data_IF_551987748314
#
_entry.id   IF_551987748314
#
_cell.length_a   1.000
_cell.length_b   1.000
_cell.length_c   1.000
_cell.angle_alpha   90.00
_cell.angle_beta   90.00
_cell.angle_gamma   90.00
#
_symmetry.space_group_name_H-M   'P 1'
#
loop_
_entity.id
_entity.type
_entity.pdbx_description
1 polymer ?
#
# COMPACT_ATOMS: atom_id res chain seq x y z
N UNK A 1 37.98 -21.06 10.30
CA UNK A 1 37.29 -20.07 9.99
C UNK A 1 37.04 -19.74 7.88
N UNK A 2 36.47 -20.50 7.00
CA UNK A 2 36.96 -20.46 6.14
C UNK A 2 36.51 -19.07 5.43
N UNK A 3 37.05 -18.07 4.73
CA UNK A 3 37.23 -17.15 3.79
C UNK A 3 36.20 -17.33 3.31
N UNK A 4 34.71 -16.50 3.14
CA UNK A 4 33.60 -16.46 2.89
C UNK A 4 33.68 -15.22 1.28
N UNK A 5 34.71 -15.83 0.26
CA UNK A 5 34.54 -15.00 -0.83
C UNK A 5 33.12 -15.45 -1.59
N UNK A 6 32.47 -14.11 -1.71
CA UNK A 6 31.08 -14.15 -2.33
C UNK A 6 29.76 -14.93 -1.52
N UNK A 7 29.56 -14.23 -1.05
CA UNK A 7 27.74 -14.46 -0.31
C UNK A 7 26.97 -14.29 -1.63
N UNK A 8 26.54 -15.95 -2.09
CA UNK A 8 25.10 -15.61 -2.66
C UNK A 8 23.75 -15.43 -2.16
N UNK A 9 23.92 -14.64 -2.55
CA UNK A 9 21.80 -13.93 -2.12
C UNK A 9 21.40 -14.86 -1.69
N UNK A 10 20.15 -15.26 -1.03
CA UNK A 10 19.23 -15.84 -1.66
C UNK A 10 18.18 -14.70 -2.51
N UNK A 11 18.07 -15.09 -3.98
CA UNK A 11 17.33 -14.11 -4.70
C UNK A 11 15.88 -14.51 -4.85
N UNK A 12 15.87 -15.64 -4.21
CA UNK A 12 13.80 -15.97 -4.14
C UNK A 12 14.14 -17.23 -2.92
N UNK A 13 13.19 -16.66 -1.98
CA UNK A 13 13.10 -17.48 -1.17
C UNK A 13 11.24 -17.41 -0.63
N UNK A 14 10.68 -18.58 -0.48
CA UNK A 14 9.76 -19.14 0.16
C UNK A 14 9.40 -19.97 1.12
N UNK A 15 8.43 -20.12 2.15
CA UNK A 15 8.13 -20.96 3.06
C UNK A 15 8.58 -20.26 4.23
N UNK A 16 8.99 -21.04 5.55
CA UNK A 16 9.61 -20.78 6.61
C UNK A 16 11.07 -20.64 7.17
N UNK A 17 11.57 -19.91 7.76
CA UNK A 17 12.77 -19.52 7.98
C UNK A 17 13.22 -18.71 9.52
N UNK A 18 13.10 -20.02 10.79
CA UNK A 18 13.38 -19.93 11.88
C UNK A 18 15.04 -19.45 11.72
N UNK A 19 15.20 -18.13 12.68
CA UNK A 19 16.79 -18.27 13.14
C UNK A 19 17.34 -18.69 14.15
N UNK A 20 16.13 -19.70 14.97
CA UNK A 20 16.31 -19.60 16.11
C UNK A 20 17.36 -18.80 17.46
N UNK A 21 16.96 -17.52 16.75
CA UNK A 21 17.74 -16.59 18.03
C UNK A 21 19.10 -16.49 17.43
N UNK A 22 19.39 -17.07 16.81
CA UNK A 22 20.68 -17.25 15.75
C UNK A 22 21.31 -15.86 15.27
N UNK A 23 22.43 -15.79 14.91
CA UNK A 23 23.12 -14.25 14.52
C UNK A 23 23.73 -14.89 13.28
N UNK A 24 23.29 -14.44 12.04
CA UNK A 24 24.13 -14.44 10.67
C UNK A 24 25.14 -13.22 11.26
N UNK A 25 26.68 -13.08 11.20
CA UNK A 25 27.39 -12.30 11.16
C UNK A 25 28.11 -12.26 10.04
N UNK A 26 29.02 -11.03 9.44
CA UNK A 26 29.53 -10.76 8.77
C UNK A 26 29.51 -11.04 6.92
N UNK A 27 27.88 -10.45 7.43
CA UNK A 27 27.07 -10.18 6.27
C UNK A 27 27.73 -8.76 5.24
N UNK A 28 28.35 -9.10 3.97
CA UNK A 28 29.32 -8.20 3.57
C UNK A 28 28.35 -8.26 1.69
N UNK A 29 27.90 -7.32 1.38
CA UNK A 29 27.28 -6.94 0.50
C UNK A 29 28.10 -5.97 -0.04
N UNK A 30 28.64 -6.07 -1.12
CA UNK A 30 29.51 -4.67 -1.78
C UNK A 30 28.93 -5.20 -3.65
N UNK A 31 28.67 -3.96 -3.97
CA UNK A 31 28.48 -3.74 -5.64
C UNK A 31 28.74 -2.65 -6.17
N UNK A 32 29.35 -2.37 -7.11
CA UNK A 32 29.66 -1.19 -7.41
C UNK A 32 28.69 -1.94 -9.05
N UNK A 33 27.52 -1.09 -9.24
CA UNK A 33 27.09 -1.34 -10.32
C UNK A 33 27.29 -0.55 -11.71
N UNK A 34 27.39 -1.36 -12.86
CA UNK A 34 27.15 -1.21 -14.40
C UNK A 34 25.36 -1.89 -14.87
N UNK A 35 24.90 -2.34 -13.92
CA UNK A 35 23.62 -2.62 -14.28
C UNK A 35 22.43 -2.44 -13.19
N UNK A 36 21.40 -3.15 -13.43
CA UNK A 36 20.07 -3.26 -12.59
C UNK A 36 20.05 -4.22 -11.06
N UNK A 37 20.27 -3.37 -10.33
CA UNK A 37 20.01 -4.20 -8.87
C UNK A 37 19.00 -3.95 -8.29
N UNK A 38 17.58 -4.50 -8.82
CA UNK A 38 16.38 -4.50 -8.09
C UNK A 38 16.00 -4.43 -6.49
N UNK A 39 17.20 -5.54 -5.62
CA UNK A 39 16.50 -6.19 -4.42
C UNK A 39 17.48 -6.12 -4.07
N UNK A 40 18.15 -6.14 -2.57
CA UNK A 40 19.30 -6.29 -1.66
C UNK A 40 19.00 -6.67 -0.89
N UNK A 41 19.63 -7.95 0.05
CA UNK A 41 19.06 -8.19 1.40
C UNK A 41 19.91 -9.57 1.45
N UNK A 42 19.89 -10.39 2.77
CA UNK A 42 20.37 -11.82 3.24
C UNK A 42 18.98 -12.45 1.97
N UNK A 43 17.72 -12.30 2.04
CA UNK A 43 16.75 -12.91 1.12
C UNK A 43 17.11 -11.24 0.02
N UNK A 44 17.12 -11.72 -1.38
CA UNK A 44 16.52 -10.58 -2.15
C UNK A 44 15.46 -10.06 -2.41
N UNK A 45 14.38 -10.86 -2.87
CA UNK A 45 12.76 -10.93 -3.04
C UNK A 45 11.99 -12.35 -1.85
N UNK A 46 11.40 -11.83 -1.66
CA UNK A 46 9.74 -12.68 -1.07
C UNK A 46 8.61 -12.48 -1.55
N UNK A 47 8.10 -13.05 -2.34
CA UNK A 47 7.48 -12.73 -2.95
C UNK A 47 6.13 -13.34 -2.70
N UNK A 48 5.86 -14.80 -1.73
CA UNK A 48 4.97 -15.79 -1.37
C UNK A 48 4.42 -15.26 -0.17
N UNK A 49 2.73 -15.29 -0.35
CA UNK A 49 2.25 -15.06 0.81
C UNK A 49 2.39 -16.35 1.89
N UNK A 50 2.20 -15.83 3.28
CA UNK A 50 2.28 -17.11 4.36
C UNK A 50 3.78 -17.37 4.56
N UNK A 51 4.65 -16.38 3.32
CA UNK A 51 6.37 -16.97 3.58
C UNK A 51 6.62 -16.28 5.25
N UNK A 52 7.06 -17.22 6.23
CA UNK A 52 7.64 -15.80 7.26
C UNK A 52 9.44 -16.03 7.29
N UNK A 53 9.87 -15.45 7.65
CA UNK A 53 10.97 -15.12 8.35
C UNK A 53 10.82 -14.66 10.11
N UNK A 54 11.67 -15.18 10.46
CA UNK A 54 11.54 -14.98 12.17
C UNK A 54 12.81 -15.92 13.12
N UNK A 55 12.76 -14.95 14.46
CA UNK A 55 13.86 -14.84 15.10
C UNK A 55 15.27 -15.08 14.54
N UNK A 56 15.67 -13.65 14.11
CA UNK A 56 17.29 -13.72 13.49
C UNK A 56 17.57 -12.35 14.32
N UNK A 57 18.97 -12.65 13.89
CA UNK A 57 19.85 -11.61 14.28
C UNK A 57 20.81 -11.22 12.62
N UNK A 58 20.86 -10.78 12.17
CA UNK A 58 21.90 -9.85 10.84
C UNK A 58 22.64 -8.98 11.53
N UNK A 59 23.89 -9.54 11.39
CA UNK A 59 25.03 -8.53 11.45
C UNK A 59 26.46 -8.06 10.40
N UNK A 60 26.69 -7.24 10.10
CA UNK A 60 27.52 -6.94 8.37
C UNK A 60 27.43 -5.17 8.13
N UNK A 61 27.76 -5.30 6.68
CA UNK A 61 27.58 -3.92 6.27
C UNK A 61 26.78 -4.49 4.29
N UNK A 62 26.14 -3.33 4.07
CA UNK A 62 25.85 -3.50 2.76
C UNK A 62 26.50 -2.18 2.13
N UNK A 63 27.02 -2.58 1.02
CA UNK A 63 27.58 -1.17 0.76
C UNK A 63 27.24 -1.29 -1.07
N UNK A 64 26.11 -0.04 -1.65
CA UNK A 64 25.71 -0.35 -3.14
C UNK A 64 25.89 0.87 -4.08
N UNK A 65 26.41 0.78 -4.60
CA UNK A 65 27.05 1.56 -6.07
C UNK A 65 25.49 1.64 -6.93
N UNK A 66 24.35 2.22 -6.83
CA UNK A 66 23.65 2.20 -7.93
C UNK A 66 23.09 3.19 -9.21
N UNK A 67 22.67 2.50 -10.27
CA UNK A 67 22.30 3.26 -11.49
C UNK A 67 20.58 2.74 -11.56
N UNK A 68 19.56 3.08 -11.02
CA UNK A 68 18.40 2.85 -11.37
C UNK A 68 17.64 2.53 -9.88
N UNK A 69 16.54 1.68 -10.03
CA UNK A 69 15.31 1.25 -8.87
C UNK A 69 15.66 0.84 -8.08
N UNK A 70 15.67 0.51 -6.71
CA UNK A 70 16.59 -0.56 -5.49
C UNK A 70 16.27 -0.67 -4.85
N UNK A 71 15.33 -1.96 -3.59
CA UNK A 71 15.09 -2.14 -2.47
C UNK A 71 15.84 -2.27 -1.88
N UNK A 72 16.27 -1.92 -0.76
CA UNK A 72 17.77 -2.60 0.09
C UNK A 72 17.27 -2.51 1.79
N UNK A 73 17.53 -3.69 2.29
CA UNK A 73 17.42 -3.99 3.17
C UNK A 73 18.01 -4.85 3.79
N UNK A 74 18.61 -4.77 5.40
CA UNK A 74 19.39 -6.01 6.00
C UNK A 74 19.02 -7.55 5.74
N UNK A 75 17.56 -7.94 5.80
CA UNK A 75 16.72 -9.18 5.96
C UNK A 75 16.50 -9.07 4.79
N UNK A 76 15.35 -8.78 4.19
CA UNK A 76 14.93 -8.34 2.77
C UNK A 76 15.01 -7.16 1.75
N UNK A 77 15.46 -7.14 0.17
CA UNK A 77 15.04 -6.41 -0.42
C UNK A 77 13.69 -6.29 -0.90
N UNK A 78 12.80 -6.96 -1.31
CA UNK A 78 11.50 -6.88 -1.23
C UNK A 78 10.36 -7.91 -0.58
N UNK A 79 9.63 -7.69 0.10
CA UNK A 79 9.19 -9.15 1.00
C UNK A 79 7.63 -8.40 0.88
N UNK A 80 6.75 -9.75 0.33
CA UNK A 80 5.90 -10.18 1.07
C UNK A 80 5.18 -11.20 2.30
N UNK A 81 6.75 -11.17 2.66
CA UNK A 81 6.90 -12.29 3.56
C UNK A 81 6.22 -11.93 4.98
N UNK A 82 5.61 -12.15 6.47
CA UNK A 82 5.67 -12.05 7.65
C UNK A 82 7.31 -12.24 8.01
N UNK A 83 7.85 -10.34 8.56
CA UNK A 83 8.77 -11.14 8.98
C UNK A 83 8.90 -10.10 10.25
N UNK A 84 9.32 -10.98 11.56
CA UNK A 84 8.96 -10.77 12.66
C UNK A 84 9.91 -11.16 13.72
N UNK A 85 10.29 -10.60 14.52
CA UNK A 85 11.36 -10.90 15.80
C UNK A 85 12.60 -10.78 15.23
N UNK A 86 13.32 -9.95 14.18
CA UNK A 86 13.96 -10.06 13.72
C UNK A 86 15.22 -8.67 14.34
N UNK A 87 16.43 -9.08 14.51
CA UNK A 87 17.36 -8.08 14.51
C UNK A 87 18.21 -7.54 13.54
N UNK A 88 18.58 -6.43 13.51
CA UNK A 88 19.57 -6.01 12.53
C UNK A 88 20.62 -4.88 13.05
N UNK A 89 21.78 -5.44 12.82
CA UNK A 89 23.00 -4.56 13.15
C UNK A 89 24.00 -4.58 12.10
N UNK A 90 22.78 -4.14 10.34
CA UNK A 90 23.74 -4.31 9.97
C UNK A 90 23.82 -2.31 8.94
N UNK A 91 24.90 -1.98 8.52
CA UNK A 91 25.01 -0.86 8.26
C UNK A 91 25.09 -0.47 7.13
N UNK A 92 24.18 -0.05 6.22
CA UNK A 92 23.70 0.34 4.77
C UNK A 92 24.03 1.80 4.18
N UNK A 93 25.21 1.69 3.34
CA UNK A 93 25.35 2.24 2.47
C UNK A 93 24.98 2.86 1.15
N UNK A 94 24.28 3.45 0.52
CA UNK A 94 24.26 3.38 -0.93
C UNK A 94 24.39 4.99 -1.64
N UNK A 95 25.36 4.77 -2.72
CA UNK A 95 25.59 5.75 -3.41
C UNK A 95 24.78 5.95 -5.05
N UNK A 96 23.77 7.00 -5.05
CA UNK A 96 23.04 6.70 -6.58
C UNK A 96 23.67 7.84 -6.67
N UNK A 97 23.85 7.63 -8.36
CA UNK A 97 24.27 8.41 -9.23
C UNK A 97 23.50 8.45 -10.76
N UNK A 98 22.05 8.35 -10.35
CA UNK A 98 21.61 8.30 -11.89
C UNK A 98 19.95 9.19 -11.31
N UNK A 99 19.88 10.18 -12.25
CA UNK A 99 18.84 11.12 -12.46
C UNK A 99 17.00 10.33 -12.48
N UNK A 100 17.05 8.98 -12.64
CA UNK A 100 15.40 8.46 -12.33
C UNK A 100 15.49 7.37 -11.50
N UNK A 101 16.42 7.12 -10.61
CA UNK A 101 15.94 6.21 -9.92
C UNK A 101 15.40 6.20 -8.32
N UNK A 102 14.14 5.69 -8.17
CA UNK A 102 13.30 5.48 -6.85
C UNK A 102 14.19 4.52 -5.89
N UNK A 103 15.19 4.82 -4.79
CA UNK A 103 15.62 4.03 -3.87
C UNK A 103 14.77 3.52 -2.45
N UNK A 104 14.28 2.56 -2.19
CA UNK A 104 14.03 2.34 -1.10
C UNK A 104 14.90 1.73 0.08
N UNK A 105 15.27 2.24 1.08
CA UNK A 105 16.17 1.64 2.20
C UNK A 105 15.59 1.31 3.54
N UNK A 106 15.40 0.59 3.96
CA UNK A 106 15.44 0.19 5.77
C UNK A 106 16.34 -1.03 6.02
N UNK A 107 16.25 -0.68 7.33
CA UNK A 107 17.18 -1.20 8.31
C UNK A 107 16.95 -3.37 8.29
N UNK A 108 15.44 -3.25 8.25
CA UNK A 108 15.13 -4.41 8.07
C UNK A 108 14.70 -5.17 6.45
N UNK A 109 13.95 -3.90 5.96
CA UNK A 109 13.09 -4.62 4.50
C UNK A 109 13.12 -2.92 3.49
N UNK A 110 13.94 -2.98 2.50
CA UNK A 110 13.64 -1.75 1.58
C UNK A 110 12.16 -1.66 0.93
N UNK A 111 11.50 -2.90 1.00
CA UNK A 111 10.34 -2.60 0.32
C UNK A 111 9.10 -3.88 0.88
N UNK A 112 8.66 -3.08 1.78
CA UNK A 112 7.48 -4.58 2.48
C UNK A 112 6.05 -4.14 1.93
N UNK A 113 5.68 -5.31 1.55
CA UNK A 113 4.23 -5.82 1.38
C UNK A 113 3.55 -6.48 2.21
N UNK A 114 4.02 -6.96 3.01
CA UNK A 114 3.77 -8.13 4.36
C UNK A 114 4.06 -7.34 5.77
N UNK A 115 3.44 -7.75 6.80
CA UNK A 115 3.70 -7.57 8.17
C UNK A 115 5.16 -7.92 8.26
N UNK A 116 5.61 -6.19 8.94
CA UNK A 116 7.19 -6.35 9.80
C UNK A 116 6.36 -6.06 11.13
N UNK A 117 6.89 -6.67 12.07
CA UNK A 117 6.34 -6.84 13.71
C UNK A 117 8.09 -7.03 14.49
N UNK A 118 7.86 -6.49 15.56
CA UNK A 118 8.52 -7.44 16.49
C UNK A 118 10.20 -7.25 15.86
N UNK A 119 10.82 -6.18 15.35
CA UNK A 119 11.89 -6.03 14.83
C UNK A 119 12.58 -4.65 15.13
N UNK A 120 13.91 -5.04 15.25
CA UNK A 120 14.74 -3.66 15.86
C UNK A 120 16.07 -3.74 15.03
N UNK A 121 15.92 -2.61 14.81
CA UNK A 121 17.28 -2.09 13.90
C UNK A 121 18.47 -0.97 14.94
N UNK A 122 19.64 -1.43 14.67
CA UNK A 122 20.77 -0.67 15.38
C UNK A 122 21.90 -0.20 14.20
N UNK A 123 22.15 -0.71 13.00
CA UNK A 123 22.72 -0.14 12.06
C UNK A 123 22.59 1.19 11.47
N UNK A 124 23.88 1.79 10.68
CA UNK A 124 23.60 2.89 10.26
C UNK A 124 22.75 2.86 8.81
N UNK A 125 21.88 3.84 8.58
CA UNK A 125 21.57 4.33 6.87
C UNK A 125 22.46 5.64 6.44
N UNK A 126 22.96 5.45 5.67
CA UNK A 126 23.86 6.27 4.75
C UNK A 126 23.10 6.25 3.12
N UNK A 127 22.75 7.63 2.66
CA UNK A 127 22.33 7.91 1.32
C UNK A 127 23.26 8.78 0.75
N UNK A 128 23.77 8.81 -0.24
CA UNK A 128 24.96 9.98 -0.96
C UNK A 128 24.19 10.02 -2.35
N UNK A 129 23.33 10.71 -2.77
CA UNK A 129 22.40 11.23 -4.16
C UNK A 129 23.11 12.06 -4.76
N UNK A 130 23.81 11.74 -6.07
CA UNK A 130 24.06 12.15 -6.93
C UNK A 130 23.39 12.92 -8.15
N UNK A 131 22.01 14.02 -8.21
CA UNK A 131 21.50 14.41 -9.24
C UNK A 131 20.13 14.21 -8.79
N UNK A 132 18.92 13.90 -10.26
CA UNK A 132 17.60 14.21 -9.44
C UNK A 132 16.67 13.33 -9.12
N UNK A 133 17.31 11.99 -8.88
CA UNK A 133 17.22 10.96 -7.95
C UNK A 133 16.07 11.23 -6.85
N UNK A 134 15.16 10.17 -6.34
CA UNK A 134 14.41 10.35 -5.06
C UNK A 134 14.56 9.44 -4.14
N UNK A 135 14.85 9.22 -3.07
CA UNK A 135 14.58 8.36 -1.82
C UNK A 135 13.92 8.29 -1.04
N UNK A 136 13.35 6.97 -0.88
CA UNK A 136 12.34 6.51 0.61
C UNK A 136 12.88 5.63 1.59
N UNK A 137 13.83 6.37 2.46
CA UNK A 137 14.24 6.25 3.71
C UNK A 137 13.85 5.79 5.02
N UNK A 138 13.62 4.36 5.63
CA UNK A 138 13.18 3.87 7.42
C UNK A 138 14.36 3.12 7.56
N UNK A 139 14.14 3.18 9.14
CA UNK A 139 14.96 2.92 10.00
C UNK A 139 14.53 1.05 9.65
N UNK A 140 13.33 0.67 9.50
CA UNK A 140 12.84 -0.73 9.57
C UNK A 140 12.02 -0.75 8.66
N UNK A 141 11.46 -0.27 7.70
CA UNK A 141 11.27 0.06 6.27
C UNK A 141 11.15 0.72 5.59
N UNK A 142 11.97 0.70 4.00
CA UNK A 142 11.89 1.98 3.22
C UNK A 142 10.77 2.57 2.81
N UNK A 143 9.81 1.56 2.36
CA UNK A 143 8.36 1.85 2.08
C UNK A 143 7.61 0.48 2.84
N UNK A 144 6.68 0.70 3.23
CA UNK A 144 5.30 -0.65 3.06
C UNK A 144 4.42 0.43 2.82
N UNK A 145 4.15 -1.20 1.63
CA UNK A 145 2.69 -0.69 0.69
C UNK A 145 2.09 -1.99 0.67
N UNK A 146 0.52 -1.49 0.81
CA UNK A 146 -0.14 -2.64 0.84
C UNK A 146 -0.06 -3.92 -0.62
N UNK A 147 0.06 -4.94 -0.03
CA UNK A 147 -0.50 -5.98 -1.43
C UNK A 147 -1.44 -7.01 -0.78
N UNK A 148 -1.86 -6.75 0.71
CA UNK A 148 -2.45 -7.54 1.65
C UNK A 148 -2.93 -7.13 2.51
N UNK A 149 -3.98 -7.78 3.14
CA UNK A 149 -4.53 -7.55 4.42
C UNK A 149 -3.58 -8.01 5.69
N UNK A 150 -3.25 -7.24 6.60
CA UNK A 150 -2.81 -7.44 7.84
C UNK A 150 -1.23 -7.20 7.69
N UNK A 151 -0.84 -6.29 6.29
CA UNK A 151 0.28 -5.72 6.25
C UNK A 151 0.63 -4.07 7.35
N UNK A 152 1.77 -4.00 7.83
CA UNK A 152 1.59 -3.28 8.28
C UNK A 152 3.60 -3.20 9.27
N UNK A 153 3.54 -2.07 10.12
CA UNK A 153 4.61 -1.95 10.89
C UNK A 153 4.26 -1.56 12.32
N UNK A 154 4.22 -2.92 12.96
CA UNK A 154 3.99 -2.84 14.20
C UNK A 154 5.04 -3.23 15.52
N UNK A 155 4.96 -2.47 16.39
CA UNK A 155 5.77 -2.94 17.70
C UNK A 155 7.45 -3.16 16.96
N UNK A 156 8.08 -2.24 16.23
CA UNK A 156 8.87 -2.39 16.48
C UNK A 156 10.28 -1.05 16.93
N UNK A 157 11.42 -0.89 17.00
CA UNK A 157 12.00 -0.67 17.22
C UNK A 157 13.45 -0.06 16.27
N UNK A 158 13.58 1.22 16.00
CA UNK A 158 14.71 2.02 15.30
C UNK A 158 15.45 2.52 16.53
N UNK A 159 16.67 2.24 16.42
CA UNK A 159 17.60 2.91 16.94
C UNK A 159 19.05 3.83 15.34
N UNK A 160 18.48 3.10 14.81
CA UNK A 160 19.52 3.83 13.54
C UNK A 160 19.66 4.88 13.16
N UNK A 161 21.05 5.66 12.98
CA UNK A 161 20.89 7.01 12.45
C UNK A 161 20.78 6.58 11.02
N UNK A 162 19.96 7.89 10.56
CA UNK A 162 19.97 7.86 8.95
C UNK A 162 20.16 9.43 8.97
N UNK A 163 21.26 9.20 7.56
CA UNK A 163 21.32 10.41 6.90
C UNK A 163 21.34 10.16 5.35
N UNK A 164 21.27 11.63 5.27
CA UNK A 164 20.71 11.35 3.51
C UNK A 164 21.19 12.58 3.39
N UNK A 165 22.05 12.94 1.88
CA UNK A 165 22.95 13.66 1.49
C UNK A 165 22.54 13.58 0.27
N UNK A 166 21.95 15.28 -0.71
CA UNK A 166 22.25 15.06 -2.03
C UNK A 166 20.26 14.72 -2.41
N UNK A 167 20.54 14.77 -3.79
CA UNK A 167 19.37 14.58 -4.76
C UNK A 167 18.04 15.31 -4.31
N UNK A 168 16.92 15.38 -5.18
CA UNK A 168 15.88 16.32 -5.78
C UNK A 168 15.26 15.87 -4.32
N UNK A 169 14.74 14.63 -4.02
CA UNK A 169 13.47 14.47 -3.17
C UNK A 169 14.14 13.32 -2.08
N UNK A 170 13.71 13.43 -0.67
CA UNK A 170 14.07 12.51 0.47
C UNK A 170 12.94 12.54 1.24
N UNK A 171 11.99 11.10 0.88
CA UNK A 171 10.98 10.88 1.94
C UNK A 171 11.50 9.81 3.23
N UNK A 172 12.09 10.36 4.29
CA UNK A 172 12.95 9.58 5.66
C UNK A 172 11.38 9.73 6.85
N UNK A 173 11.70 8.48 7.25
CA UNK A 173 11.04 8.50 8.55
C UNK A 173 11.76 7.72 9.16
N UNK A 174 11.77 7.81 10.60
CA UNK A 174 12.46 6.78 11.71
C UNK A 174 11.94 5.30 11.62
N UNK A 175 10.73 5.49 11.73
CA UNK A 175 10.39 4.12 11.84
C UNK A 175 10.32 3.32 9.74
N UNK A 176 9.37 4.18 8.77
CA UNK A 176 9.28 4.01 7.69
C UNK A 176 8.89 5.48 6.82
N UNK A 177 9.24 5.71 5.45
CA UNK A 177 9.08 6.74 5.11
C UNK A 177 7.35 6.51 4.39
N UNK A 178 7.12 6.06 4.25
CA UNK A 178 5.86 5.70 4.07
C UNK A 178 5.52 4.01 4.33
N UNK A 179 4.04 4.42 4.90
CA UNK A 179 2.98 3.39 5.19
C UNK A 179 1.82 3.48 4.75
N UNK A 180 0.92 2.39 3.97
CA UNK A 180 -0.26 2.68 3.96
C UNK A 180 -1.40 1.70 4.39
N UNK A 181 -0.78 1.00 5.47
CA UNK A 181 -1.71 0.40 6.55
C UNK A 181 -1.06 0.69 7.80
N UNK A 182 -1.71 -0.60 8.84
CA UNK A 182 -1.15 -0.03 9.95
C UNK A 182 0.21 0.42 10.87
N UNK A 183 0.22 1.55 11.25
CA UNK A 183 1.60 1.32 11.91
C UNK A 183 1.08 2.05 13.87
N UNK A 184 1.88 1.29 14.27
CA UNK A 184 1.30 0.98 15.83
C UNK A 184 2.43 0.58 16.63
N UNK A 185 2.47 1.08 17.51
CA UNK A 185 3.40 0.91 18.85
C UNK A 185 4.60 0.57 18.20
N UNK A 186 5.16 1.69 17.74
CA UNK A 186 6.66 2.07 16.87
C UNK A 186 7.21 2.61 17.78
N UNK A 187 8.92 2.42 18.10
CA UNK A 187 9.61 3.54 18.99
C UNK A 187 11.05 3.75 17.85
N UNK A 188 11.37 5.34 17.84
CA UNK A 188 12.46 6.04 17.29
C UNK A 188 13.23 6.83 18.44
N UNK A 189 14.48 6.08 18.45
CA UNK A 189 15.71 6.45 19.26
C UNK A 189 16.75 7.00 18.42
N UNK A 190 16.93 6.85 16.89
CA UNK A 190 18.11 7.30 16.36
C UNK A 190 18.13 8.81 16.07
N UNK A 191 19.02 8.90 14.73
CA UNK A 191 19.01 10.53 14.62
C UNK A 191 18.63 10.39 12.94
N UNK A 192 18.08 11.73 12.48
CA UNK A 192 17.42 11.67 11.02
C UNK A 192 18.04 13.08 10.70
N UNK A 193 19.52 12.88 9.88
CA UNK A 193 19.79 13.64 9.29
C UNK A 193 20.29 13.90 7.50
N UNK A 194 19.23 14.85 7.22
CA UNK A 194 18.77 15.17 5.52
C UNK A 194 19.80 16.51 4.89
N UNK A 195 20.92 16.40 4.10
CA UNK A 195 21.42 17.62 4.25
C UNK A 195 21.48 17.72 2.39
N UNK A 196 20.98 19.13 2.14
CA UNK A 196 20.94 19.31 0.22
C UNK A 196 19.82 18.99 -0.83
N UNK A 197 18.84 18.18 0.10
CA UNK A 197 18.12 18.08 -1.12
C UNK A 197 16.87 19.00 -1.20
N UNK A 198 16.85 18.91 -2.22
CA UNK A 198 15.63 20.33 -3.20
C UNK A 198 14.60 20.32 -2.18
N UNK A 199 13.80 18.87 -1.91
CA UNK A 199 12.40 18.59 -1.01
C UNK A 199 12.85 17.65 -0.33
N UNK A 200 12.29 17.61 0.89
CA UNK A 200 12.63 16.81 2.22
C UNK A 200 11.68 16.69 3.19
N UNK A 201 10.70 14.97 3.25
CA UNK A 201 9.84 15.38 3.72
C UNK A 201 10.44 14.34 5.27
N UNK A 202 10.75 14.74 6.54
CA UNK A 202 11.39 13.99 7.67
C UNK A 202 10.00 13.98 8.50
N UNK A 203 9.96 12.58 8.70
CA UNK A 203 8.75 12.14 9.92
C UNK A 203 9.76 11.30 11.25
N UNK A 204 9.37 11.60 12.37
CA UNK A 204 10.33 10.39 13.69
C UNK A 204 9.98 9.39 13.93
N UNK A 205 8.30 9.28 12.87
CA UNK A 205 8.01 7.56 13.25
C UNK A 205 8.31 7.70 11.41
N UNK A 206 7.08 8.18 10.63
CA UNK A 206 6.84 8.05 9.23
C UNK A 206 6.93 9.54 8.76
N UNK A 207 7.61 9.46 7.36
CA UNK A 207 7.74 11.11 6.48
C UNK A 207 6.27 11.23 5.74
N UNK A 208 5.52 10.00 5.10
CA UNK A 208 3.92 9.97 4.86
C UNK A 208 3.17 8.82 5.45
N UNK A 209 1.52 9.22 5.18
CA UNK A 209 0.95 8.31 5.28
C UNK A 209 -0.51 8.25 5.40
N UNK A 210 -1.01 6.73 4.92
CA UNK A 210 -2.39 7.04 3.97
C UNK A 210 -3.40 6.15 4.97
N UNK A 211 -2.79 6.30 5.99
CA UNK A 211 -4.14 5.43 6.89
C UNK A 211 -3.74 5.42 8.53
N UNK A 212 -3.88 5.10 9.64
CA UNK A 212 -3.33 5.02 11.04
C UNK A 212 -2.18 5.10 11.55
N UNK A 213 -1.66 5.61 12.61
CA UNK A 213 -0.41 5.83 13.57
C UNK A 213 -0.88 6.05 15.12
N UNK A 214 -0.93 4.42 15.62
CA UNK A 214 -0.81 4.61 16.74
C UNK A 214 -0.20 4.46 17.27
N UNK A 215 0.11 5.16 19.15
CA UNK A 215 0.65 4.44 20.35
C UNK A 215 2.17 4.52 19.99
N UNK A 216 2.65 5.13 19.00
CA UNK A 216 4.21 5.83 18.81
C UNK A 216 4.79 6.63 19.00
N UNK A 217 5.89 6.16 19.52
CA UNK A 217 6.53 6.68 20.03
C UNK A 217 8.24 7.51 19.62
N UNK A 218 8.30 8.75 19.91
CA UNK A 218 9.45 9.49 19.13
C UNK A 218 10.28 10.21 20.31
N UNK A 219 11.88 9.30 20.24
CA UNK A 219 12.80 9.55 21.12
C UNK A 219 14.02 10.45 20.59
N UNK A 220 14.16 10.34 18.86
CA UNK A 220 15.05 10.60 18.46
C UNK A 220 15.38 12.29 18.15
N UNK A 221 16.18 12.64 17.49
CA UNK A 221 16.64 13.59 17.12
C UNK A 221 16.04 14.47 15.21
N UNK A 222 16.18 15.42 15.08
CA UNK A 222 16.74 15.99 13.54
C UNK A 222 17.44 16.68 13.64
N UNK A 223 18.51 16.77 12.31
CA UNK A 223 19.13 17.55 12.14
C UNK A 223 18.95 17.52 10.66
N UNK A 224 19.67 18.76 9.98
CA UNK A 224 19.97 18.79 8.29
C UNK A 224 19.37 20.40 7.46
N UNK A 225 19.51 20.31 6.18
CA UNK A 225 18.47 21.63 5.86
C UNK A 225 18.66 21.28 3.95
N UNK A 226 17.82 22.05 3.88
CA UNK A 226 17.36 21.85 2.03
C UNK A 226 16.74 23.13 2.05
N UNK A 227 16.35 22.95 0.46
CA UNK A 227 15.24 24.37 0.28
C UNK A 227 13.48 24.11 0.62
N UNK A 228 13.24 22.89 0.82
CA UNK A 228 12.35 22.56 1.16
C UNK A 228 12.01 21.54 1.96
N UNK A 229 11.87 21.68 3.45
CA UNK A 229 12.30 21.01 4.48
C UNK A 229 11.28 20.91 5.44
N UNK A 230 10.70 19.58 5.35
CA UNK A 230 9.35 19.59 6.04
C UNK A 230 9.50 18.54 7.04
N UNK A 231 9.62 18.80 8.26
CA UNK A 231 9.30 17.76 9.34
C UNK A 231 8.64 18.00 10.29
N UNK A 232 8.30 16.98 11.02
CA UNK A 232 7.30 16.51 12.08
C UNK A 232 7.91 15.25 12.63
N UNK A 233 7.08 15.83 14.27
CA UNK A 233 8.14 14.76 15.40
C UNK A 233 7.24 12.71 14.83
N UNK A 234 5.97 12.89 14.50
CA UNK A 234 5.44 12.00 14.21
C UNK A 234 5.47 11.74 12.38
N UNK A 235 4.79 12.62 12.21
CA UNK A 235 4.85 12.67 10.86
C UNK A 235 5.04 13.98 9.86
N UNK A 236 5.66 14.20 8.54
CA UNK A 236 6.11 15.37 7.92
C UNK A 236 4.89 15.83 7.37
N UNK A 237 4.23 14.84 6.72
CA UNK A 237 2.70 15.23 5.85
C UNK A 237 1.79 14.46 5.53
N UNK A 238 0.72 14.75 5.50
CA UNK A 238 -0.45 13.99 5.85
C UNK A 238 -0.91 13.66 4.48
N UNK A 239 -1.45 12.75 3.72
CA UNK A 239 -2.83 12.22 2.91
C UNK A 239 -3.82 12.56 3.81
N UNK A 240 -5.42 12.78 2.67
CA UNK A 240 -6.00 12.91 3.64
C UNK A 240 -6.95 12.03 4.29
N UNK A 241 -7.33 11.82 5.60
CA UNK A 241 -7.78 11.37 6.23
C UNK A 241 -7.18 10.25 7.31
N UNK A 242 -5.75 10.76 7.42
CA UNK A 242 -5.11 10.27 8.22
C UNK A 242 -5.26 10.54 10.03
N UNK A 243 -5.89 8.88 10.92
CA UNK A 243 -5.40 9.45 11.91
C UNK A 243 -4.31 9.01 12.51
N UNK A 244 -4.34 9.92 13.91
CA UNK A 244 -3.05 9.82 15.02
C UNK A 244 -3.62 9.96 16.23
N UNK A 245 -3.52 8.32 16.54
CA UNK A 245 -4.22 8.44 17.91
C UNK A 245 -3.24 8.15 18.94
N UNK A 246 -2.78 8.08 19.90
CA UNK A 246 -1.80 8.57 21.55
C UNK A 246 -0.25 8.35 20.78
N UNK A 247 0.26 9.13 19.85
CA UNK A 247 1.46 9.38 19.74
C UNK A 247 1.78 9.88 20.03
N UNK A 248 3.55 9.70 20.65
CA UNK A 248 3.85 10.90 21.61
C UNK A 248 5.29 10.93 21.22
N UNK A 249 6.24 12.40 21.79
CA UNK A 249 7.50 12.53 21.24
C UNK A 249 7.98 13.54 22.25
N UNK A 250 9.58 13.56 22.88
CA UNK A 250 9.98 14.17 23.61
C UNK A 250 9.96 15.59 23.31
N UNK A 251 9.43 16.56 24.38
CA UNK A 251 9.51 18.25 24.12
C UNK A 251 11.25 18.31 23.62
N UNK A 252 10.61 19.72 23.06
CA UNK A 252 11.20 20.26 22.42
C UNK A 252 11.96 19.80 20.67
N UNK A 253 11.53 19.01 20.19
CA UNK A 253 11.49 18.45 19.15
C UNK A 253 10.61 19.22 17.78
N UNK A 254 11.26 19.46 16.76
CA UNK A 254 10.65 20.32 15.77
C UNK A 254 9.18 19.53 15.37
N UNK A 255 8.32 20.20 15.24
CA UNK A 255 7.04 19.82 14.88
C UNK A 255 5.69 20.63 13.89
N UNK A 256 6.50 20.73 12.38
CA UNK A 256 5.72 21.82 11.57
C UNK A 256 4.44 21.94 11.57
N UNK A 257 4.10 20.25 11.99
CA UNK A 257 2.82 19.67 11.35
C UNK A 257 1.44 19.27 12.92
N UNK A 258 2.15 19.64 13.71
CA UNK A 258 1.18 19.68 15.05
C UNK A 258 0.75 17.91 15.28
N UNK A 259 1.20 17.26 15.15
CA UNK A 259 0.65 15.59 14.91
C UNK A 259 1.20 15.14 16.34
N UNK A 260 0.48 13.99 16.95
CA UNK A 260 0.91 13.40 18.23
C UNK A 260 1.28 14.70 19.35
N UNK A 261 1.19 14.35 20.56
CA UNK A 261 1.98 14.86 21.36
C UNK A 261 3.30 15.16 22.40
N UNK A 262 3.61 16.23 22.16
CA UNK A 262 4.83 16.62 23.05
C UNK A 262 4.81 16.00 25.18
N UNK A 263 5.89 15.27 25.30
CA UNK A 263 6.04 15.17 26.70
C UNK A 263 7.18 15.18 27.17
N UNK A 264 7.36 15.53 28.51
CA UNK A 264 8.37 16.75 29.06
C UNK A 264 9.22 15.36 29.24
N UNK A 265 11.02 15.43 29.28
CA UNK A 265 11.66 14.55 29.78
C UNK A 265 11.27 14.22 31.29
N UNK A 266 11.18 15.29 32.20
CA UNK A 266 11.12 14.09 33.59
C UNK A 266 9.69 13.24 33.35
N UNK A 267 8.63 13.71 32.40
CA UNK A 267 7.77 12.55 32.28
C UNK A 267 8.21 11.27 31.43
N UNK A 268 8.88 11.17 30.75
CA UNK A 268 9.74 10.16 30.10
C UNK A 268 10.69 9.58 30.54
N UNK A 269 11.03 9.75 32.07
CA UNK A 269 11.78 9.61 32.59
C UNK A 269 11.15 8.61 34.38
N UNK A 270 9.29 9.31 34.12
CA UNK A 270 8.60 9.12 35.61
C UNK A 270 8.60 7.34 35.55
N UNK A 271 8.52 6.69 34.99
CA UNK A 271 8.25 5.50 35.13
C UNK A 271 6.95 5.04 34.86
N UNK A 272 6.16 6.24 34.77
CA UNK A 272 4.57 5.81 34.92
C UNK A 272 4.34 5.94 32.89
N UNK A 273 2.99 5.04 32.95
CA UNK A 273 2.44 4.98 31.41
C UNK A 273 1.82 6.34 30.97
N UNK A 274 2.88 6.13 29.42
CA UNK A 274 1.80 7.08 28.56
C UNK A 274 0.17 6.85 28.26
N UNK A 275 -0.76 7.95 28.04
CA UNK A 275 -2.09 7.60 27.64
C UNK A 275 -2.28 6.44 26.50
N UNK A 276 -2.67 5.87 26.64
CA UNK A 276 -3.07 4.44 25.43
C UNK A 276 -1.94 3.69 25.20
N UNK A 277 -0.82 3.85 26.05
CA UNK A 277 0.17 2.78 25.62
C UNK A 277 -0.47 1.46 26.97
N UNK A 278 0.03 0.08 26.31
CA UNK A 278 -0.15 -0.99 27.15
C UNK A 278 1.08 -1.30 27.29
N UNK A 279 1.01 -1.22 29.22
CA UNK A 279 2.03 -2.18 29.90
C UNK A 279 2.81 -3.14 29.60
N UNK A 280 2.10 -4.39 28.78
CA UNK A 280 2.00 -5.33 27.98
C UNK A 280 3.29 -5.42 26.99
N UNK A 281 3.33 -4.40 26.14
CA UNK A 281 3.67 -4.16 25.25
C UNK A 281 5.12 -2.80 25.42
N UNK A 282 5.01 -1.69 26.73
CA UNK A 282 5.71 -1.14 26.57
C UNK A 282 6.46 -1.22 28.28
N UNK A 283 7.45 -1.16 28.12
CA UNK A 283 8.67 -1.12 29.38
C UNK A 283 8.80 0.69 30.18
N UNK A 284 7.88 0.78 31.46
CA UNK A 284 8.22 1.86 31.77
C UNK A 284 9.02 1.84 32.86
N UNK A 285 10.17 2.34 33.07
CA UNK A 285 10.81 1.96 34.55
C UNK A 285 11.43 3.31 35.05
N UNK A 286 11.74 4.07 36.19
CA UNK A 286 11.83 5.20 37.16
C UNK A 286 13.38 5.18 36.53
N UNK A 287 13.66 6.37 35.61
CA UNK A 287 15.19 6.82 35.20
C UNK A 287 15.57 6.55 33.94
N UNK A 288 14.40 5.94 33.37
CA UNK A 288 14.65 4.63 31.81
C UNK A 288 14.11 5.85 31.08
N UNK A 289 14.23 6.00 29.53
CA UNK A 289 13.36 5.91 28.59
C UNK A 289 12.36 4.77 28.47
N UNK A 290 10.81 4.90 27.83
CA UNK A 290 9.91 3.80 27.90
C UNK A 290 10.99 3.22 26.47
N UNK A 291 10.66 1.71 26.31
CA UNK A 291 11.01 1.03 25.60
C UNK A 291 9.82 0.02 25.00
N UNK A 292 10.01 -0.80 23.95
CA UNK A 292 9.29 -1.83 23.94
C UNK A 292 9.65 -3.04 24.90
N UNK A 293 8.79 -4.01 25.00
CA UNK A 293 9.16 -5.18 25.41
C UNK A 293 9.60 -6.51 24.55
N UNK A 294 10.45 -6.91 23.90
CA UNK A 294 11.15 -7.64 22.84
C UNK A 294 11.18 -9.09 23.91
N UNK A 295 10.17 -10.14 23.62
CA UNK A 295 10.87 -11.25 24.84
C UNK A 295 10.99 -12.03 23.10
N UNK A 296 11.88 -12.26 23.23
CA UNK A 296 12.71 -13.83 22.14
C UNK A 296 11.97 -15.40 22.91
N UNK A 297 10.52 -15.32 23.02
CA UNK A 297 9.78 -16.47 23.16
C UNK A 297 10.11 -17.45 22.01
N UNK A 298 10.69 -18.37 22.45
CA UNK A 298 10.60 -19.93 21.45
C UNK A 298 9.05 -19.75 21.38
N UNK A 299 8.96 -19.70 20.27
CA UNK A 299 7.40 -19.76 19.81
C UNK A 299 6.61 -18.79 20.56
N UNK A 300 5.98 -17.14 19.72
CA UNK A 300 5.25 -16.97 19.89
C UNK A 300 4.34 -17.55 18.49
N UNK A 301 3.74 -18.27 18.72
CA UNK A 301 2.82 -18.96 17.25
C UNK A 301 1.88 -17.49 17.15
N UNK A 302 2.03 -17.15 15.59
CA UNK A 302 1.47 -15.49 15.19
C UNK A 302 -0.03 -16.43 15.74
N UNK A 303 -1.22 -15.82 16.34
CA UNK A 303 -2.14 -16.06 16.94
C UNK A 303 -3.42 -16.56 15.29
N UNK A 304 -3.58 -18.23 15.17
CA UNK A 304 -4.54 -18.25 14.19
C UNK A 304 -5.51 -17.60 14.28
N UNK A 305 -6.10 -17.17 13.00
CA UNK A 305 -7.25 -16.03 12.37
C UNK A 305 -8.33 -17.18 13.06
N UNK A 306 -8.93 -16.20 13.73
CA UNK A 306 -10.33 -17.21 14.42
C UNK A 306 -11.59 -16.35 13.46
N UNK A 307 -11.67 -15.29 13.30
CA UNK A 307 -12.40 -14.36 12.56
C UNK A 307 -11.67 -13.73 11.31
N UNK A 308 -12.73 -13.33 10.32
CA UNK A 308 -12.79 -12.56 9.39
C UNK A 308 -13.95 -11.46 9.34
N UNK A 309 -13.70 -10.17 9.41
CA UNK A 309 -14.62 -8.96 9.01
C UNK A 309 -14.16 -8.14 7.71
N UNK A 310 -15.18 -7.88 6.85
CA UNK A 310 -15.37 -6.89 5.92
C UNK A 310 -15.53 -5.38 6.78
N UNK A 311 -14.91 -4.51 5.65
CA UNK A 311 -15.17 -3.47 6.13
C UNK A 311 -16.75 -2.73 5.35
N UNK A 312 -17.15 -3.20 4.82
CA UNK A 312 -19.04 -3.66 4.13
C UNK A 312 -19.41 -4.67 4.35
N UNK A 313 -20.45 -4.52 4.77
CA UNK A 313 -21.57 -6.10 4.86
C UNK A 313 -22.67 -5.65 3.69
N UNK A 314 -23.06 -4.97 2.96
CA UNK A 314 -23.88 -4.06 2.01
C UNK A 314 -23.56 -3.21 0.80
N UNK A 315 -23.56 -3.50 -0.27
CA UNK A 315 -22.74 -2.31 -1.45
C UNK A 315 -24.42 -2.18 -2.46
N UNK A 316 -24.12 -1.09 -2.96
CA UNK A 316 -25.20 -0.75 -4.12
C UNK A 316 -24.42 -0.16 -5.28
N UNK A 317 -24.05 -0.67 -6.49
CA UNK A 317 -23.53 0.29 -7.55
C UNK A 317 -24.03 0.16 -8.56
N UNK A 318 -23.33 0.92 -9.40
CA UNK A 318 -23.82 0.86 -11.02
C UNK A 318 -23.07 0.17 -11.88
N UNK A 319 -23.58 -0.71 -12.32
CA UNK A 319 -22.83 -1.28 -13.83
C UNK A 319 -21.64 -0.53 -14.35
N UNK A 320 -20.41 -0.76 -14.44
CA UNK A 320 -19.49 -0.27 -14.12
C UNK A 320 -18.28 0.02 -13.21
N UNK A 321 -19.15 0.19 -12.30
CA UNK A 321 -17.74 0.97 -10.67
C UNK A 321 -17.61 -0.09 -10.06
N UNK A 322 -16.45 0.22 -9.81
CA UNK A 322 -15.31 -0.54 -8.69
C UNK A 322 -15.37 -0.39 -7.14
N UNK A 323 -14.85 -0.89 -5.84
CA UNK A 323 -14.90 -0.71 -5.26
C UNK A 323 -14.17 -1.69 -4.38
N UNK A 324 -12.99 -1.41 -3.62
CA UNK A 324 -12.23 -2.20 -2.67
C UNK A 324 -12.76 -2.61 -1.74
N UNK A 325 -12.93 -3.72 -0.81
CA UNK A 325 -13.63 -4.22 0.11
C UNK A 325 -12.07 -3.99 1.32
N UNK A 326 -12.11 -4.40 2.13
CA UNK A 326 -11.29 -4.34 2.97
C UNK A 326 -10.85 -5.14 4.55
N UNK A 327 -10.54 -6.59 4.35
CA UNK A 327 -10.90 -7.84 5.14
C UNK A 327 -10.34 -7.25 6.50
N UNK A 328 -10.67 -7.62 8.11
CA UNK A 328 -9.55 -7.15 9.12
C UNK A 328 -9.50 -8.67 9.51
N UNK A 329 -8.49 -9.12 9.62
CA UNK A 329 -8.74 -10.56 10.62
C UNK A 329 -7.87 -10.33 12.10
N UNK A 330 -8.92 -11.16 12.43
CA UNK A 330 -8.61 -10.89 14.17
C UNK A 330 -7.96 -12.79 14.55
N UNK A 331 -7.88 -12.39 16.14
CA UNK A 331 -7.22 -11.46 16.92
C UNK A 331 -6.17 -10.63 16.07
N UNK A 332 -6.16 -9.26 16.74
CA UNK A 332 -5.13 -8.14 16.33
C UNK A 332 -3.97 -9.11 16.01
N UNK A 333 -2.94 -9.08 14.91
CA UNK A 333 -1.60 -9.26 14.80
C UNK A 333 -1.79 -10.49 13.88
N UNK A 334 -2.91 -11.64 14.10
CA UNK A 334 -3.31 -12.63 13.28
C UNK A 334 -2.81 -12.48 11.64
N UNK A 335 -2.45 -13.49 11.31
CA UNK A 335 -2.37 -13.29 9.58
C UNK A 335 -2.64 -14.75 8.69
N UNK A 336 -2.85 -14.29 7.68
CA UNK A 336 -2.94 -15.96 6.95
C UNK A 336 -3.60 -15.58 5.76
N UNK A 337 -3.87 -16.67 4.76
CA UNK A 337 -3.61 -16.51 3.45
C UNK A 337 -5.29 -16.44 3.09
N UNK A 338 -5.62 -15.46 2.51
CA UNK A 338 -7.25 -15.22 2.07
C UNK A 338 -7.51 -15.58 0.44
N UNK A 339 -8.61 -16.05 0.57
CA UNK A 339 -8.99 -16.39 -0.93
C UNK A 339 -10.47 -15.56 -1.34
N UNK A 340 -10.71 -14.39 -2.05
CA UNK A 340 -12.05 -14.09 -2.50
C UNK A 340 -12.95 -14.94 -3.44
N UNK A 341 -14.24 -14.81 -3.55
CA UNK A 341 -15.05 -15.71 -4.45
C UNK A 341 -16.32 -14.58 -4.58
N UNK A 342 -16.95 -14.77 -5.53
CA UNK A 342 -18.55 -14.37 -6.05
C UNK A 342 -19.17 -15.35 -6.28
N UNK A 343 -20.62 -14.87 -5.70
CA UNK A 343 -21.33 -15.94 -5.72
C UNK A 343 -22.44 -15.75 -7.52
N UNK A 344 -22.15 -14.78 -8.26
CA UNK A 344 -22.47 -14.56 -9.44
C UNK A 344 -21.07 -13.91 -9.86
N UNK A 345 -20.29 -14.07 -11.57
CA UNK A 345 -19.63 -13.24 -11.71
C UNK A 345 -19.71 -12.89 -12.92
N UNK A 346 -21.41 -12.98 -13.15
CA UNK A 346 -22.33 -11.91 -14.29
C UNK A 346 -22.50 -11.17 -13.72
N UNK A 347 -22.68 -11.09 -12.61
CA UNK A 347 -23.32 -9.52 -11.44
C UNK A 347 -22.19 -8.77 -10.99
N UNK A 348 -21.26 -9.12 -10.29
CA UNK A 348 -19.98 -8.73 -10.10
C UNK A 348 -18.41 -9.84 -9.64
N UNK A 349 -17.55 -9.52 -10.35
CA UNK A 349 -16.35 -9.94 -10.03
C UNK A 349 -15.69 -9.75 -9.04
N UNK A 350 -14.93 -10.19 -8.18
CA UNK A 350 -13.28 -9.68 -7.35
C UNK A 350 -12.20 -10.34 -7.79
N UNK A 351 -11.23 -9.62 -7.56
CA UNK A 351 -9.75 -10.06 -7.95
C UNK A 351 -9.08 -10.68 -5.98
N UNK A 352 -7.90 -10.97 -6.25
CA UNK A 352 -7.13 -11.53 -5.01
C UNK A 352 -6.66 -9.87 -4.15
N UNK A 353 -7.26 -8.79 -4.40
CA UNK A 353 -7.17 -7.99 -3.57
C UNK A 353 -8.35 -7.08 -3.42
N UNK A 354 -9.29 -7.90 -3.48
CA UNK A 354 -10.75 -7.61 -3.13
C UNK A 354 -11.43 -6.13 -3.57
N UNK A 355 -10.50 -5.69 -4.67
CA UNK A 355 -11.40 -4.98 -5.76
C UNK A 355 -12.38 -5.71 -6.18
N UNK A 356 -13.86 -5.45 -6.34
CA UNK A 356 -14.58 -5.55 -6.41
C UNK A 356 -15.47 -4.43 -8.03
N UNK A 357 -15.96 -5.17 -9.12
CA UNK A 357 -16.40 -4.73 -10.24
C UNK A 357 -17.65 -4.98 -10.69
N UNK A 358 -18.66 -4.11 -10.39
CA UNK A 358 -20.04 -4.17 -10.89
C UNK A 358 -20.27 -4.64 -12.70
N UNK A 359 -20.70 -5.72 -12.65
CA UNK A 359 -20.94 -5.86 -14.72
C UNK A 359 -22.11 -5.74 -15.20
N UNK A 360 -22.93 -6.80 -13.99
CA UNK A 360 -24.63 -6.62 -14.95
C UNK A 360 -25.46 -6.32 -13.99
N UNK A 361 -26.63 -6.08 -13.85
CA UNK A 361 -27.75 -5.79 -13.01
C UNK A 361 -28.34 -7.18 -12.16
N UNK A 362 -28.03 -6.91 -10.82
CA UNK A 362 -28.13 -8.15 -10.06
C UNK A 362 -27.95 -8.02 -8.78
N UNK A 363 -28.10 -9.18 -8.11
CA UNK A 363 -27.33 -9.30 -6.82
C UNK A 363 -26.30 -10.63 -6.24
N UNK A 364 -24.90 -10.28 -6.07
CA UNK A 364 -24.11 -10.68 -6.24
C UNK A 364 -23.40 -10.98 -4.68
N UNK A 365 -23.10 -11.72 -4.12
CA UNK A 365 -22.21 -12.01 -2.69
C UNK A 365 -20.83 -12.53 -2.77
N UNK A 366 -20.33 -11.31 -2.27
CA UNK A 366 -18.72 -11.41 -2.54
C UNK A 366 -18.13 -11.99 -1.00
N UNK A 367 -17.70 -13.17 -0.85
CA UNK A 367 -17.45 -13.80 0.09
C UNK A 367 -15.19 -13.73 0.33
N UNK A 368 -14.95 -13.14 1.21
CA UNK A 368 -13.74 -13.45 1.85
C UNK A 368 -13.33 -14.72 2.80
N UNK A 369 -12.76 -15.51 2.67
CA UNK A 369 -11.91 -17.26 3.02
C UNK A 369 -11.00 -16.98 3.52
N UNK A 370 -10.36 -17.80 4.69
CA UNK A 370 -9.47 -18.13 4.95
C UNK A 370 -8.83 -19.54 3.98
N UNK A 371 -7.75 -19.26 3.27
CA UNK A 371 -7.39 -20.47 2.51
C UNK A 371 -7.15 -22.00 3.24
N UNK A 372 -6.97 -21.87 4.35
CA UNK A 372 -6.67 -23.23 5.17
C UNK A 372 -8.05 -23.91 5.99
N UNK A 373 -8.64 -22.42 6.44
CA UNK A 373 -9.83 -23.20 6.97
C UNK A 373 -11.46 -22.49 6.20
N UNK A 374 -11.62 -22.62 5.11
CA UNK A 374 -13.11 -22.08 4.19
C UNK A 374 -13.94 -21.78 5.25
N UNK A 375 -14.31 -22.06 6.66
CA UNK A 375 -15.30 -21.54 7.51
C UNK A 375 -14.99 -20.32 8.23
N UNK A 376 -14.10 -19.88 8.16
CA UNK A 376 -13.31 -18.43 8.90
C UNK A 376 -13.71 -17.43 7.36
N UNK A 377 -14.67 -16.94 7.69
CA UNK A 377 -15.14 -16.30 6.31
C UNK A 377 -15.98 -15.09 7.12
N UNK A 378 -16.65 -13.91 5.66
CA UNK A 378 -17.30 -13.25 5.38
C UNK A 378 -17.56 -12.82 4.30
N UNK A 379 -18.84 -12.20 4.58
CA UNK A 379 -19.42 -11.85 2.94
C UNK A 379 -19.97 -10.20 2.94
N UNK A 380 -19.97 -9.80 1.91
CA UNK A 380 -20.47 -8.96 1.57
C UNK A 380 -21.81 -8.91 0.61
N UNK A 381 -22.56 -8.42 0.66
CA UNK A 381 -24.16 -8.08 -0.15
C UNK A 381 -23.90 -7.23 -1.28
N UNK A 382 -23.74 -7.41 -2.43
CA UNK A 382 -23.34 -6.88 -3.87
C UNK A 382 -24.45 -6.45 -4.30
N UNK A 383 -25.30 -5.38 -4.48
CA UNK A 383 -26.57 -5.08 -4.94
C UNK A 383 -26.07 -4.06 -6.76
N UNK A 384 -26.00 -4.36 -7.83
CA UNK A 384 -25.81 -3.80 -8.78
C UNK A 384 -27.62 -3.25 -9.48
N UNK A 385 -27.14 -2.05 -9.44
CA UNK A 385 -28.56 -1.53 -10.29
C UNK A 385 -28.23 -1.64 -11.67
N UNK A 386 -29.21 -2.16 -12.41
CA UNK A 386 -29.64 -2.31 -13.68
C UNK A 386 -29.36 -1.24 -13.97
N UNK A 387 -28.69 -0.88 -15.03
CA UNK A 387 -28.95 0.61 -15.91
C UNK A 387 -29.89 0.75 -16.42
N UNK A 388 -30.91 1.93 -16.58
CA UNK A 388 -32.06 1.53 -16.92
C UNK A 388 -31.63 1.11 -18.88
N UNK A 389 -31.83 0.05 -19.03
CA UNK A 389 -31.82 -0.41 -20.39
C UNK A 389 -32.51 0.73 -21.02
N UNK A 390 -32.21 1.27 -22.16
CA UNK A 390 -32.61 2.16 -22.83
C UNK A 390 -34.26 1.20 -23.70
N UNK A 391 -34.80 0.07 -23.00
CA UNK A 391 -36.18 -0.31 -23.29
C UNK A 391 -36.65 -0.59 -22.43
N UNK A 392 -36.58 0.08 -21.05
CA UNK A 392 -37.63 1.12 -20.02
C UNK A 392 -38.44 2.23 -21.41
N UNK A 393 -39.31 1.48 -22.64
CA UNK A 393 -39.59 2.54 -22.71
C UNK A 393 -40.93 3.57 -21.70
N UNK A 394 -40.09 4.51 -21.47
CA UNK A 394 -41.20 5.80 -21.33
C UNK A 394 -41.66 5.57 -22.41
N UNK A 395 -43.43 5.96 -22.66
CA UNK A 395 -44.30 6.16 -23.53
C UNK A 395 -44.03 7.28 -24.00
N UNK A 396 -43.46 7.79 -24.98
CA UNK A 396 -43.40 8.47 -25.91
C UNK A 396 -44.33 7.94 -26.78
N UNK A 397 -45.21 8.74 -26.49
CA UNK A 397 -46.60 8.40 -27.32
C UNK A 397 -45.96 9.18 -29.06
N UNK A 398 -46.14 8.37 -29.22
CA UNK A 398 -45.81 8.46 -31.17
C UNK A 398 -44.14 8.78 -31.49
N UNK A 399 -43.18 7.74 -31.37
CA UNK A 399 -41.96 7.32 -32.14
C UNK A 399 -41.87 6.17 -32.37
N UNK A 400 -42.17 5.56 -33.67
CA UNK A 400 -41.39 4.39 -34.29
C UNK A 400 -40.02 4.55 -34.98
N UNK A 401 -39.80 3.59 -34.64
CA UNK A 401 -38.30 2.98 -35.36
C UNK A 401 -38.47 2.07 -36.29
N UNK A 402 -37.95 1.56 -37.47
CA UNK A 402 -38.23 -0.16 -37.75
C UNK A 402 -36.70 0.30 -38.98
N UNK A 403 -36.31 -1.08 -39.56
CA UNK A 403 -35.40 -0.89 -40.19
C UNK A 403 -36.03 -1.85 -41.40
N UNK A 404 -35.65 -1.33 -42.57
CA UNK A 404 -36.39 -1.68 -43.63
C UNK A 404 -35.53 -2.20 -44.84
N UNK A 405 -35.48 -2.41 -46.30
CA UNK A 405 -34.70 -3.25 -47.23
C UNK A 405 -33.86 -1.92 -47.33
N UNK A 406 -32.57 -1.72 -47.06
CA UNK A 406 -31.93 -0.85 -47.67
C UNK A 406 -32.00 1.17 -47.08
N UNK A 407 -33.19 0.87 -45.47
CA UNK A 407 -33.07 2.13 -45.12
C UNK A 407 -33.53 1.98 -43.80
N UNK A 408 -33.97 3.23 -43.08
CA UNK A 408 -34.64 3.26 -41.58
C UNK A 408 -35.66 3.87 -41.88
N UNK A 409 -36.66 3.37 -41.51
CA UNK A 409 -38.11 4.55 -41.57
C UNK A 409 -38.09 4.60 -39.34
N UNK A 410 -38.15 6.12 -39.96
CA UNK A 410 -38.33 7.27 -38.37
C UNK A 410 -39.84 7.59 -38.52
N UNK A 411 -41.20 7.04 -38.03
CA UNK A 411 -41.94 8.00 -37.78
C UNK A 411 -42.13 8.64 -36.55
N UNK A 412 -41.90 10.55 -36.76
CA UNK A 412 -42.15 11.21 -35.50
C UNK A 412 -43.48 12.19 -35.74
N UNK A 413 -43.93 12.21 -34.69
CA UNK A 413 -45.18 13.49 -34.35
C UNK A 413 -45.02 14.79 -35.08
N UNK A 414 -43.22 15.44 -34.05
CA UNK A 414 -42.76 16.69 -34.53
C UNK A 414 -41.51 16.49 -35.14
N UNK A 415 -41.07 17.92 -36.00
CA UNK A 415 -39.83 17.52 -35.99
C UNK A 415 -38.50 17.81 -34.77
N UNK A 416 -37.61 16.76 -34.83
CA UNK A 416 -36.40 16.73 -33.82
C UNK A 416 -35.27 16.10 -34.44
N UNK A 417 -34.00 16.19 -34.19
CA UNK A 417 -32.48 15.72 -34.83
C UNK A 417 -33.14 14.25 -33.70
N UNK A 418 -32.25 13.60 -35.36
CA UNK A 418 -31.67 12.22 -34.79
C UNK A 418 -30.22 12.07 -35.43
N UNK A 419 -29.78 10.96 -34.68
CA UNK A 419 -28.22 10.39 -35.07
C UNK A 419 -28.87 8.69 -35.32
N UNK A 420 -27.47 8.38 -36.33
CA UNK A 420 -27.50 6.93 -36.92
C UNK A 420 -26.26 6.59 -36.77
N UNK A 421 -25.94 5.48 -35.61
CA UNK A 421 -24.28 5.39 -35.48
C UNK A 421 -24.28 3.94 -35.99
N UNK A 422 -23.22 3.01 -36.38
CA UNK A 422 -22.55 2.04 -36.82
C UNK A 422 -22.48 1.56 -34.88
N UNK A 423 -22.56 0.21 -34.92
CA UNK A 423 -22.07 -0.14 -33.84
C UNK A 423 -20.43 -0.11 -33.38
N UNK A 424 -19.41 0.24 -33.89
CA UNK A 424 -18.54 1.11 -33.63
C UNK A 424 -18.16 2.42 -33.47
N UNK A 425 -19.67 2.94 -33.07
CA UNK A 425 -19.63 3.92 -32.51
C UNK A 425 -19.85 5.10 -33.89
N UNK A 426 -19.31 5.26 -35.08
CA UNK A 426 -19.36 6.03 -35.91
C UNK A 426 -20.14 6.62 -36.62
N UNK A 427 -20.49 7.63 -36.59
CA UNK A 427 -21.93 8.41 -36.97
C UNK A 427 -22.24 8.24 -38.35
N UNK A 428 -23.53 7.02 -38.90
CA UNK A 428 -23.32 6.92 -40.45
C UNK A 428 -23.92 8.66 -40.80
N UNK A 429 -25.52 8.81 -40.12
CA UNK A 429 -26.16 9.87 -40.48
C UNK A 429 -26.49 10.87 -39.44
N UNK A 430 -27.21 11.98 -39.55
CA UNK A 430 -27.40 12.77 -39.05
C UNK A 430 -28.42 14.11 -39.30
N UNK A 431 -29.36 14.76 -38.63
CA UNK A 431 -30.23 15.44 -39.11
C UNK A 431 -31.08 15.94 -38.64
N UNK A 432 -32.47 16.30 -38.52
CA UNK A 432 -33.91 16.62 -38.41
C UNK A 432 -35.08 16.18 -38.92
N UNK A 433 -35.44 15.64 -38.38
CA UNK A 433 -37.05 14.73 -38.59
C UNK A 433 -37.78 15.95 -39.00
N UNK A 434 -39.35 15.60 -39.84
CA UNK A 434 -39.81 16.13 -39.92
C UNK A 434 -41.00 15.51 -39.54
N UNK A 435 -42.19 15.76 -39.00
CA UNK A 435 -43.44 15.10 -38.40
C UNK A 435 -43.99 14.67 -39.81
N UNK A 436 -44.39 13.60 -39.17
CA UNK A 436 -44.72 12.05 -39.71
C UNK A 436 -43.55 11.01 -39.94
N UNK A 437 -43.86 10.00 -40.85
CA UNK A 437 -42.97 9.04 -41.73
C UNK A 437 -41.38 10.05 -42.40
N UNK A 438 -40.17 9.60 -41.99
CA UNK A 438 -38.87 10.40 -42.62
C UNK A 438 -38.21 8.33 -43.08
N UNK A 439 -37.85 8.43 -43.84
CA UNK A 439 -36.68 7.37 -44.56
C UNK A 439 -35.63 7.76 -44.86
N UNK A 440 -34.27 7.33 -44.24
CA UNK A 440 -33.68 7.90 -44.02
C UNK A 440 -32.55 5.96 -44.38
N UNK A 441 -32.03 6.69 -45.95
CA UNK A 441 -31.33 5.26 -46.56
C UNK A 441 -29.72 5.19 -46.29
N UNK A 442 -29.57 3.72 -45.68
CA UNK A 442 -28.28 3.50 -45.32
C UNK A 442 -28.41 2.14 -46.29
N UNK A 443 -26.84 1.49 -45.72
CA UNK A 443 -26.52 0.05 -46.71
C UNK A 443 -27.29 -0.83 -45.23
N UNK A 444 -27.19 -2.28 -45.67
CA UNK A 444 -27.28 -3.37 -45.14
C UNK A 444 -26.37 -3.68 -44.02
N UNK A 445 -27.52 -3.57 -42.46
CA UNK A 445 -26.28 -3.64 -41.43
C UNK A 445 -27.15 -3.44 -40.13
N UNK A 446 -26.35 -3.36 -38.83
CA UNK A 446 -27.06 -3.43 -37.78
C UNK A 446 -26.57 -1.89 -37.05
N UNK A 447 -27.35 -0.71 -37.27
CA UNK A 447 -27.46 0.55 -36.41
C UNK A 447 -28.07 0.73 -35.22
N UNK A 448 -27.42 1.98 -34.44
CA UNK A 448 -28.05 2.51 -33.37
C UNK A 448 -28.80 3.89 -33.44
N UNK A 449 -30.15 3.41 -33.46
CA UNK A 449 -30.70 5.05 -33.71
C UNK A 449 -31.08 5.91 -32.61
N UNK A 450 -30.78 7.03 -32.65
CA UNK A 450 -31.00 8.18 -31.10
C UNK A 450 -31.94 9.15 -31.99
N UNK A 451 -32.82 9.40 -30.81
CA UNK A 451 -34.14 10.67 -31.07
C UNK A 451 -34.21 11.31 -29.55
N UNK A 452 -33.46 12.27 -29.80
CA UNK A 452 -33.41 13.23 -28.22
C UNK A 452 -33.29 11.59 -27.28
N UNK A 453 -33.67 11.49 -26.45
CA UNK A 453 -33.68 10.57 -25.66
C UNK A 453 -34.00 8.60 -25.47
N UNK A 454 -34.57 8.62 -27.02
CA UNK A 454 -35.22 7.58 -27.42
C UNK A 454 -34.04 6.93 -27.93
N UNK A 455 -33.45 5.59 -27.59
CA UNK A 455 -32.26 4.93 -28.16
C UNK A 455 -32.84 3.43 -28.77
N UNK A 456 -33.15 3.16 -30.24
CA UNK A 456 -33.30 1.28 -30.90
C UNK A 456 -32.18 1.11 -31.56
N UNK A 457 -31.78 0.04 -31.58
CA UNK A 457 -31.21 -0.71 -32.01
C UNK A 457 -31.49 -1.25 -33.44
N UNK A 458 -31.25 -1.01 -34.35
CA UNK A 458 -32.12 -1.75 -35.94
C UNK A 458 -31.58 -2.10 -36.87
N UNK A 459 -32.04 -3.29 -36.94
CA UNK A 459 -31.55 -4.46 -38.81
C UNK A 459 -32.01 -3.85 -39.49
N UNK A 460 -31.16 -3.56 -40.74
CA UNK A 460 -31.66 -3.29 -41.55
C UNK A 460 -31.37 -4.59 -42.74
N UNK A 461 -32.04 -5.01 -43.95
CA UNK A 461 -31.90 -6.15 -44.44
C UNK A 461 -31.37 -6.24 -45.56
#
# INVERSE_FOLDING_TARGET
>A
MGDVGSYRRILLFNGVFNGNGKTVSGLKITKINNGTIRTTGLFGVVMEQGTIIKNLTVEGDINIGSRGTADIGAIAGTSMATIYNCISKVNISVNSSDASSDINVGGIVGKAYGMVRDCQTYGNIRINQDGISGCRVGGIAGSSVTADIGAGIIRCKSASDITVIGGKDAMVGGISSLIRENNENNLYTGCVDVNGCHFSYVGGIVASMSSEVKNCLMLGSFTGYGDYYYKGAIMATQEQSVIIDDCYYREGLPNAASYGYPVAEAELYSGSSLPGFDPSIWNFREGEYPDLFFEFEDLIEMPAVDRIELDKTDLTLEIGDAIRLYPTLYPSGATGKIVWSSSDDYVAVVNSSGLVVARNGGIAYISVSMTDNLSISDVCRVTVNKSPTANESVPVDDLEVRGLEGSIMINATMPQDFCIYALNGEIINQGKLMGGENIISVLKGIYIVKVKNYIKKVIVL
#
